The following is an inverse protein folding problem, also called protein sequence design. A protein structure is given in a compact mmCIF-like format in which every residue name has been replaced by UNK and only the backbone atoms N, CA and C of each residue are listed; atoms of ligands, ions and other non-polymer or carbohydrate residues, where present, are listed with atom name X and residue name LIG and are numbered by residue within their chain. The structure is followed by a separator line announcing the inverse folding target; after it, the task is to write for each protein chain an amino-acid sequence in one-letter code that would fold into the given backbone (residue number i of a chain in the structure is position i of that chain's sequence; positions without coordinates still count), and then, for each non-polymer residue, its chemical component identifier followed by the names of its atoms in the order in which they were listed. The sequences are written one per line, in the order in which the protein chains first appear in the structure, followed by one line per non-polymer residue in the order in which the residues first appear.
data_IF_687441716093
#
_entry.id   IF_687441716093
#
_cell.length_a   1.000
_cell.length_b   1.000
_cell.length_c   1.000
_cell.angle_alpha   90.00
_cell.angle_beta   90.00
_cell.angle_gamma   90.00
#
_symmetry.space_group_name_H-M   'P 1'
#
loop_
_entity.id
_entity.type
_entity.pdbx_description
1 polymer ?
#
# COMPACT_ATOMS: atom_id res chain seq x y z
N UNK A 1 10.29 -2.59 -2.33
CA UNK A 1 8.85 -3.49 -2.28
C UNK A 1 8.95 -4.13 -2.68
N UNK A 2 8.93 -5.92 -3.03
CA UNK A 2 8.10 -6.23 -4.54
C UNK A 2 6.81 -6.23 -4.14
N UNK A 3 6.07 -5.49 -4.41
CA UNK A 3 5.57 -6.10 -6.08
C UNK A 3 4.61 -7.23 -5.63
N UNK A 4 3.42 -6.88 -5.05
CA UNK A 4 1.70 -8.04 -5.37
C UNK A 4 2.24 -8.64 -6.59
N UNK A 5 1.53 -10.02 -6.51
CA UNK A 5 1.55 -10.55 -7.77
C UNK A 5 0.30 -9.88 -8.88
N UNK A 6 -0.58 -9.02 -8.04
CA UNK A 6 -1.39 -7.90 -8.48
C UNK A 6 -1.21 -6.20 -9.36
N UNK A 7 -0.11 -6.15 -8.48
CA UNK A 7 0.90 -4.80 -8.98
C UNK A 7 1.90 -4.47 -9.54
N UNK A 8 2.40 -5.95 -10.07
CA UNK A 8 3.21 -6.12 -10.95
C UNK A 8 2.69 -6.58 -12.42
N UNK A 9 1.25 -6.22 -12.70
CA UNK A 9 0.62 -6.20 -14.00
C UNK A 9 0.19 -4.93 -14.54
N UNK A 10 0.09 -3.68 -13.33
CA UNK A 10 0.21 -2.67 -14.06
C UNK A 10 1.85 -1.75 -14.24
N UNK A 11 2.33 -2.43 -13.81
CA UNK A 11 3.80 -2.18 -13.89
C UNK A 11 4.66 -2.56 -15.13
N UNK A 12 4.27 -4.06 -15.39
CA UNK A 12 4.59 -4.71 -17.12
C UNK A 12 3.69 -3.82 -18.17
N UNK A 13 2.76 -2.97 -17.75
CA UNK A 13 1.73 -2.90 -18.49
C UNK A 13 2.50 -1.31 -19.01
N UNK A 14 2.86 -0.59 -18.14
CA UNK A 14 3.60 0.90 -18.25
C UNK A 14 4.86 0.75 -18.98
N UNK A 15 5.64 -0.46 -18.84
CA UNK A 15 7.00 -1.08 -19.08
C UNK A 15 6.91 -1.51 -20.55
N UNK A 16 5.31 -1.41 -21.67
CA UNK A 16 4.94 -1.68 -22.67
C UNK A 16 4.59 -2.88 -23.03
N UNK A 17 3.82 -3.87 -21.91
CA UNK A 17 4.17 -5.21 -22.35
C UNK A 17 2.23 -5.39 -22.59
N UNK A 18 1.83 -5.80 -23.36
CA UNK A 18 0.25 -6.39 -23.38
C UNK A 18 0.07 -7.27 -22.23
N UNK A 19 -1.23 -7.65 -22.00
CA UNK A 19 -1.66 -8.87 -21.48
C UNK A 19 -1.52 -10.21 -21.83
N UNK A 20 -1.00 -10.16 -23.14
CA UNK A 20 -0.50 -11.47 -24.03
C UNK A 20 0.79 -12.19 -23.71
N UNK A 21 1.49 -10.80 -24.04
CA UNK A 21 3.09 -10.88 -23.77
C UNK A 21 2.91 -11.51 -22.30
N UNK A 22 2.29 -11.32 -21.32
CA UNK A 22 2.82 -11.27 -19.71
C UNK A 22 2.30 -12.84 -19.76
N UNK A 23 1.34 -12.56 -20.28
CA UNK A 23 0.20 -14.25 -20.09
C UNK A 23 1.06 -15.58 -20.90
N UNK A 24 2.25 -15.40 -21.71
CA UNK A 24 3.16 -15.76 -22.73
C UNK A 24 4.21 -16.46 -22.09
N UNK A 25 4.95 -15.54 -21.44
CA UNK A 25 6.04 -15.48 -20.75
C UNK A 25 5.80 -15.90 -19.31
N UNK A 26 4.84 -16.23 -18.77
CA UNK A 26 4.49 -16.52 -17.14
C UNK A 26 3.77 -17.96 -17.64
N UNK A 27 3.62 -18.67 -19.08
CA UNK A 27 2.73 -19.65 -19.58
C UNK A 27 1.36 -19.62 -19.13
N UNK A 28 0.88 -18.81 -18.90
CA UNK A 28 -0.82 -18.66 -18.45
C UNK A 28 -1.19 -18.10 -19.76
N UNK A 29 -2.72 -17.95 -19.15
CA UNK A 29 -3.85 -17.74 -20.35
C UNK A 29 -3.74 -16.12 -19.91
N UNK A 30 -4.15 -14.86 -21.33
CA UNK A 30 -4.11 -13.79 -21.07
C UNK A 30 -5.60 -13.58 -19.91
N UNK A 31 -6.27 -14.34 -20.42
CA UNK A 31 -7.43 -14.29 -19.18
C UNK A 31 -7.10 -14.26 -17.91
N UNK A 32 -6.66 -15.31 -17.32
CA UNK A 32 -6.02 -15.33 -16.10
C UNK A 32 -4.93 -14.35 -16.04
N UNK A 33 -4.32 -13.78 -16.19
CA UNK A 33 -3.13 -12.37 -16.29
C UNK A 33 -4.39 -11.28 -15.73
N UNK A 34 -5.56 -11.73 -16.26
CA UNK A 34 -6.68 -9.98 -16.19
C UNK A 34 -7.05 -10.04 -15.06
N UNK A 35 -7.82 -11.61 -14.63
CA UNK A 35 -8.46 -12.08 -13.66
C UNK A 35 -7.60 -11.89 -12.42
N UNK A 36 -6.07 -11.81 -12.41
CA UNK A 36 -5.17 -11.88 -11.37
C UNK A 36 -5.25 -10.16 -11.21
N UNK A 37 -4.96 -9.73 -12.15
CA UNK A 37 -4.72 -7.97 -11.41
C UNK A 37 -6.25 -7.55 -11.17
N UNK A 38 -7.32 -7.92 -11.55
CA UNK A 38 -8.27 -7.44 -11.49
C UNK A 38 -8.74 -7.69 -10.26
N UNK A 39 -8.13 -8.66 -9.50
CA UNK A 39 -8.56 -8.69 -8.14
C UNK A 39 -9.40 -10.22 -7.88
N UNK A 40 -9.83 -10.71 -9.18
CA UNK A 40 -11.03 -11.60 -9.49
C UNK A 40 -10.25 -13.50 -9.15
N UNK A 41 -9.60 -13.00 -9.11
CA UNK A 41 -7.92 -14.07 -9.00
C UNK A 41 -7.04 -14.27 -8.23
N UNK A 42 -6.70 -15.35 -6.97
CA UNK A 42 -5.36 -15.23 -6.16
C UNK A 42 -4.72 -15.94 -7.26
N UNK A 43 -3.56 -15.87 -7.38
CA UNK A 43 -2.21 -17.43 -7.39
C UNK A 43 -2.44 -18.25 -6.70
N UNK A 44 -2.16 -19.30 -6.87
CA UNK A 44 -2.07 -20.35 -5.95
C UNK A 44 -0.68 -20.91 -5.05
N UNK A 45 0.13 -19.95 -5.42
CA UNK A 45 1.18 -20.13 -5.53
C UNK A 45 1.57 -18.52 -5.44
N UNK A 46 1.32 -17.16 -4.53
CA UNK A 46 1.80 -16.24 -4.94
C UNK A 46 2.96 -15.57 -4.93
N UNK A 47 3.92 -16.27 -4.11
CA UNK A 47 5.22 -16.01 -3.89
C UNK A 47 6.56 -16.67 -5.03
N UNK A 48 5.56 -17.88 -5.66
CA UNK A 48 5.88 -17.96 -7.15
C UNK A 48 5.55 -17.21 -7.89
N UNK A 49 4.42 -16.90 -8.31
CA UNK A 49 3.80 -15.64 -9.49
C UNK A 49 5.04 -14.39 -9.12
N UNK A 50 5.33 -14.03 -7.83
CA UNK A 50 6.26 -12.78 -7.68
C UNK A 50 7.40 -12.78 -8.29
N UNK A 51 8.12 -13.86 -7.59
CA UNK A 51 9.30 -14.56 -8.88
C UNK A 51 9.14 -14.40 -10.09
N UNK A 52 8.22 -15.35 -10.88
CA UNK A 52 8.25 -15.18 -12.23
C UNK A 52 7.72 -13.94 -13.08
N UNK A 53 7.12 -13.10 -12.21
CA UNK A 53 7.22 -11.88 -13.03
C UNK A 53 7.87 -10.95 -12.85
N UNK A 54 8.64 -11.22 -11.22
CA UNK A 54 9.90 -9.84 -10.82
C UNK A 54 10.92 -10.19 -11.93
N UNK A 55 11.39 -11.44 -12.92
CA UNK A 55 12.24 -11.80 -13.51
C UNK A 55 11.98 -11.25 -14.77
N UNK A 56 10.78 -11.36 -15.16
CA UNK A 56 10.07 -10.94 -16.81
C UNK A 56 10.63 -8.97 -16.38
N UNK A 57 9.73 -8.48 -15.10
CA UNK A 57 10.54 -6.98 -14.95
C UNK A 57 12.01 -6.73 -15.15
N UNK A 58 12.93 -7.58 -14.34
CA UNK A 58 13.99 -7.25 -14.65
C UNK A 58 14.96 -7.23 -15.84
N UNK A 59 13.87 -7.67 -17.18
CA UNK A 59 14.18 -8.38 -18.46
C UNK A 59 14.16 -6.66 -19.32
N UNK A 60 12.78 -6.09 -18.43
CA UNK A 60 11.95 -4.88 -18.98
C UNK A 60 11.80 -3.64 -18.74
N UNK A 61 12.39 -3.76 -17.49
CA UNK A 61 12.65 -2.27 -16.61
C UNK A 61 13.58 -2.92 -15.76
N UNK A 62 14.32 -1.26 -15.80
CA UNK A 62 15.58 -1.04 -14.72
C UNK A 62 15.20 -0.75 -13.53
N UNK A 63 15.19 -2.21 -12.95
CA UNK A 63 14.52 -2.26 -11.33
C UNK A 63 16.10 -1.64 -10.92
N UNK A 64 16.00 -0.85 -9.50
CA UNK A 64 17.70 -0.40 -9.49
C UNK A 64 18.01 -1.37 -8.31
N UNK A 65 17.39 -2.27 -7.59
CA UNK A 65 17.69 -3.72 -6.48
C UNK A 65 18.08 -4.79 -7.48
N UNK A 66 18.80 -5.87 -7.36
CA UNK A 66 19.19 -7.09 -7.68
C UNK A 66 18.08 -7.88 -7.42
N UNK A 67 18.30 -9.02 -8.25
CA UNK A 67 17.01 -9.73 -7.94
C UNK A 67 17.43 -10.95 -6.83
N UNK A 68 18.39 -11.57 -6.41
CA UNK A 68 18.53 -11.72 -5.01
C UNK A 68 17.54 -10.76 -4.42
N UNK A 69 18.14 -9.35 -3.96
CA UNK A 69 17.16 -8.65 -3.14
C UNK A 69 15.96 -8.88 -2.97
N UNK A 70 15.17 -8.58 -4.50
CA UNK A 70 13.57 -8.86 -4.99
C UNK A 70 13.51 -10.50 -4.13
N UNK A 71 14.20 -11.29 -4.29
CA UNK A 71 13.78 -12.92 -3.51
C UNK A 71 14.18 -12.85 -2.28
N UNK A 72 14.73 -12.08 -1.71
CA UNK A 72 14.41 -12.00 -0.22
C UNK A 72 13.57 -11.31 0.32
N UNK A 73 13.04 -10.38 -0.42
CA UNK A 73 11.84 -9.54 0.39
C UNK A 73 10.93 -10.40 0.00
N UNK A 74 10.28 -11.04 -1.09
CA UNK A 74 9.40 -11.88 -1.56
C UNK A 74 9.31 -13.08 -0.52
N UNK A 75 10.56 -13.77 0.25
CA UNK A 75 10.29 -14.61 1.21
C UNK A 75 10.15 -14.14 2.26
N UNK A 76 10.40 -12.97 3.14
CA UNK A 76 9.86 -12.43 4.07
C UNK A 76 8.77 -11.79 3.94
N UNK A 77 7.98 -11.41 2.73
CA UNK A 77 6.12 -11.09 2.40
C UNK A 77 6.05 -12.54 2.58
N UNK A 78 6.35 -13.34 2.08
CA UNK A 78 5.63 -14.77 2.23
C UNK A 78 5.17 -15.05 3.74
N UNK A 79 6.66 -15.17 4.39
CA UNK A 79 6.67 -15.66 5.65
C UNK A 79 5.41 -14.11 6.46
N UNK A 80 5.38 -12.97 6.00
CA UNK A 80 4.82 -11.96 6.68
C UNK A 80 2.91 -12.60 6.87
N UNK A 81 2.51 -13.06 5.10
CA UNK A 81 1.34 -13.56 4.82
C UNK A 81 0.58 -14.51 5.50
N UNK A 82 1.53 -15.28 5.93
CA UNK A 82 1.77 -16.72 6.69
C UNK A 82 1.62 -16.48 8.50
N UNK A 83 2.01 -15.04 8.59
CA UNK A 83 2.12 -14.61 9.96
C UNK A 83 3.15 -15.27 11.03
N UNK A 84 4.34 -15.79 10.32
CA UNK A 84 5.37 -16.08 10.62
C UNK A 84 6.56 -15.15 11.31
N UNK A 85 6.15 -14.32 12.34
CA UNK A 85 6.93 -13.59 12.96
C UNK A 85 8.41 -14.24 13.72
N UNK A 86 7.85 -14.85 14.25
CA UNK A 86 9.31 -15.63 15.06
C UNK A 86 10.10 -16.13 14.04
N UNK A 87 9.93 -16.71 12.68
CA UNK A 87 10.61 -17.00 11.98
C UNK A 87 11.44 -15.56 10.66
N UNK A 88 10.37 -14.93 11.01
CA UNK A 88 11.26 -13.73 9.98
C UNK A 88 12.37 -13.18 11.05
N UNK A 89 12.10 -12.98 12.51
CA UNK A 89 13.26 -12.54 13.31
C UNK A 89 14.39 -14.08 13.11
N UNK A 90 13.64 -14.19 13.29
CA UNK A 90 14.96 -16.19 13.39
C UNK A 90 16.03 -15.36 11.99
N UNK A 91 15.49 -15.49 10.99
CA UNK A 91 16.20 -15.40 9.63
C UNK A 91 16.72 -14.52 9.64
N UNK A 92 15.61 -13.32 9.73
CA UNK A 92 16.27 -11.81 9.14
C UNK A 92 16.76 -10.73 9.80
N UNK A 93 16.41 -11.75 11.02
CA UNK A 93 16.85 -10.27 12.54
C UNK A 93 18.24 -9.42 12.69
N UNK A 94 19.12 -10.66 12.38
CA UNK A 94 20.31 -10.10 12.52
C UNK A 94 20.99 -9.62 11.36
N UNK A 95 20.76 -10.16 10.54
CA UNK A 95 21.07 -9.55 8.71
C UNK A 95 20.60 -8.33 8.90
N UNK A 96 19.55 -7.82 9.19
CA UNK A 96 18.62 -6.77 8.67
C UNK A 96 19.63 -5.65 10.16
N UNK A 97 20.13 -5.88 11.27
CA UNK A 97 20.84 -4.84 12.17
C UNK A 97 22.30 -4.32 11.26
N UNK A 98 22.62 -5.59 10.89
CA UNK A 98 23.87 -5.13 9.92
C UNK A 98 23.35 -4.30 8.97
N UNK A 99 22.65 -4.43 7.76
CA UNK A 99 22.27 -3.48 7.14
C UNK A 99 21.42 -2.00 7.59
N UNK A 100 21.15 -2.18 8.79
CA UNK A 100 20.60 -0.99 9.22
C UNK A 100 21.78 -0.05 9.47
N UNK A 101 22.65 -0.83 9.96
CA UNK A 101 23.74 0.11 10.13
C UNK A 101 24.18 1.09 9.11
N UNK A 102 24.65 0.26 7.89
CA UNK A 102 24.93 0.61 6.72
C UNK A 102 23.59 1.66 5.81
N UNK A 103 22.39 1.38 6.07
CA UNK A 103 21.84 2.31 6.10
C UNK A 103 21.55 3.71 6.94
N UNK A 104 21.92 3.44 7.85
CA UNK A 104 22.34 4.57 9.03
C UNK A 104 23.35 5.43 8.35
N UNK A 105 24.28 4.74 7.61
CA UNK A 105 25.51 5.95 6.85
C UNK A 105 25.58 6.61 6.33
N UNK A 106 24.04 6.54 5.56
CA UNK A 106 23.72 7.25 4.15
C UNK A 106 22.67 8.55 4.50
N UNK A 107 22.70 9.90 4.45
CA UNK A 107 21.97 10.86 4.41
C UNK A 107 21.00 10.56 3.24
N UNK A 108 19.77 11.14 3.97
CA UNK A 108 18.38 11.20 2.44
C UNK A 108 18.98 11.85 1.44
N UNK A 109 19.84 12.63 1.31
CA UNK A 109 20.11 13.80 0.23
C UNK A 109 21.91 13.02 -0.50
N UNK A 110 22.28 12.23 -0.01
CA UNK A 110 23.04 11.27 -0.37
C UNK A 110 22.33 10.11 -1.94
N UNK A 111 21.38 10.24 -1.97
CA UNK A 111 20.63 9.73 -3.06
C UNK A 111 20.48 10.17 -4.18
N UNK A 112 21.35 10.60 -4.85
CA UNK A 112 21.86 11.72 -6.53
C UNK A 112 21.73 10.15 -7.31
N UNK A 113 22.46 9.15 -6.88
CA UNK A 113 22.75 7.72 -7.67
C UNK A 113 22.72 6.22 -6.67
N UNK A 114 22.00 6.12 -5.94
CA UNK A 114 21.65 5.18 -5.14
C UNK A 114 22.36 3.96 -5.51
N UNK A 115 23.43 3.12 -5.44
CA UNK A 115 23.90 1.39 -5.40
C UNK A 115 22.74 0.50 -5.50
N UNK A 116 22.51 -0.40 -6.51
CA UNK A 116 22.00 -1.88 -5.90
C UNK A 116 21.98 -2.52 -4.85
N UNK A 117 22.70 -2.34 -4.15
CA UNK A 117 23.09 -2.65 -2.98
C UNK A 117 22.13 -1.89 -1.47
N UNK A 118 22.14 -0.55 -2.03
CA UNK A 118 21.72 0.28 -0.85
C UNK A 118 20.37 0.05 -0.76
N UNK A 119 19.61 0.26 -2.36
CA UNK A 119 17.72 -0.50 -2.44
C UNK A 119 18.05 -1.25 -2.07
N UNK A 120 18.56 -2.93 -2.59
CA UNK A 120 18.06 -4.00 -1.75
C UNK A 120 18.56 -3.93 -0.37
N UNK A 121 18.93 -3.58 0.06
CA UNK A 121 19.25 -3.63 1.87
C UNK A 121 18.20 -2.27 2.56
N UNK A 122 18.25 -0.99 1.59
CA UNK A 122 17.06 -0.20 2.62
C UNK A 122 15.70 -0.71 2.47
N UNK A 123 15.03 -1.47 1.15
CA UNK A 123 14.13 -2.55 1.17
C UNK A 123 14.03 -3.66 1.89
N UNK A 124 15.02 -4.61 2.80
CA UNK A 124 14.95 -5.84 2.87
C UNK A 124 14.73 -5.22 4.62
N UNK A 125 15.93 -4.53 5.16
CA UNK A 125 15.41 -4.00 6.27
C UNK A 125 13.83 -3.29 6.79
N UNK A 126 13.61 -2.71 5.76
CA UNK A 126 12.05 -1.56 5.64
C UNK A 126 10.80 -3.03 6.26
N UNK A 127 11.34 -4.02 5.21
CA UNK A 127 10.30 -5.44 5.41
C UNK A 127 10.29 -6.14 6.94
N UNK A 128 11.63 -6.13 7.35
CA UNK A 128 11.55 -7.23 8.27
C UNK A 128 11.42 -6.33 10.14
N UNK A 129 11.33 -4.99 10.04
CA UNK A 129 11.41 -3.68 10.90
C UNK A 129 9.69 -3.92 10.33
N UNK A 130 8.63 -4.16 9.21
CA UNK A 130 7.58 -3.53 8.78
C UNK A 130 6.72 -4.69 9.66
N UNK A 131 7.11 -6.09 9.30
CA UNK A 131 6.95 -7.74 10.10
C UNK A 131 6.88 -7.45 11.56
N UNK A 132 8.07 -6.96 11.97
CA UNK A 132 8.09 -7.58 13.53
C UNK A 132 7.14 -5.81 14.22
N UNK A 133 6.97 -5.20 13.27
CA UNK A 133 5.79 -3.95 13.86
C UNK A 133 4.15 -4.39 14.05
N UNK A 134 4.19 -5.08 13.12
CA UNK A 134 2.98 -5.72 13.19
C UNK A 134 2.71 -7.31 14.10
N UNK A 135 3.68 -7.74 14.24
CA UNK A 135 4.00 -8.72 15.19
C UNK A 135 3.96 -7.92 16.91
N UNK A 136 4.00 -6.95 16.97
CA UNK A 136 4.06 -6.32 18.21
C UNK A 136 3.14 -5.12 18.29
N UNK A 137 1.68 -4.91 17.69
CA UNK A 137 0.67 -3.70 17.37
C UNK A 137 1.25 -2.36 17.21
N UNK A 138 2.19 -2.74 16.39
CA UNK A 138 2.58 -1.15 16.19
C UNK A 138 3.90 -0.75 16.95
N UNK A 139 4.38 -1.70 18.00
CA UNK A 139 5.73 -1.30 18.55
C UNK A 139 7.59 -2.18 17.78
N UNK A 140 8.24 -1.78 17.89
CA UNK A 140 9.56 -2.17 17.58
C UNK A 140 9.95 -3.19 19.00
N UNK A 141 10.68 -4.40 18.57
CA UNK A 141 11.75 -4.90 19.47
C UNK A 141 12.62 -4.18 20.04
N UNK A 142 13.19 -4.20 21.06
CA UNK A 142 14.41 -3.40 21.73
C UNK A 142 15.82 -3.54 20.91
N UNK A 143 15.74 -4.24 20.13
CA UNK A 143 17.19 -4.27 19.23
C UNK A 143 16.64 -3.23 17.98
N UNK A 144 15.38 -2.81 17.79
CA UNK A 144 15.19 -1.54 16.82
C UNK A 144 14.54 -0.22 17.66
N UNK A 145 14.86 0.85 17.22
CA UNK A 145 13.84 1.87 17.50
C UNK A 145 12.90 2.82 16.51
N UNK A 146 12.15 3.47 17.14
CA UNK A 146 11.45 4.36 16.39
C UNK A 146 12.32 5.44 15.18
N UNK A 147 13.22 5.74 16.11
CA UNK A 147 14.35 6.31 14.35
C UNK A 147 14.95 5.70 13.84
N UNK A 148 14.92 4.47 13.85
CA UNK A 148 15.59 3.31 13.00
C UNK A 148 14.64 3.52 12.10
N UNK A 149 13.08 3.14 12.40
CA UNK A 149 12.47 3.07 11.40
C UNK A 149 12.02 4.01 10.37
N UNK A 150 12.11 5.40 11.12
CA UNK A 150 12.04 7.10 10.82
C UNK A 150 13.27 6.85 9.64
N UNK A 151 14.38 6.65 10.29
CA UNK A 151 15.74 7.02 9.64
C UNK A 151 15.59 5.87 8.19
N UNK A 152 14.76 4.80 8.32
CA UNK A 152 14.48 3.71 7.12
C UNK A 152 13.66 3.87 5.94
N UNK A 153 12.44 4.49 6.44
CA UNK A 153 11.63 5.31 5.69
C UNK A 153 11.89 6.93 5.12
N UNK A 154 12.79 7.53 5.80
CA UNK A 154 13.11 8.74 5.14
C UNK A 154 13.91 8.59 3.92
N UNK A 155 14.89 7.44 4.02
CA UNK A 155 15.59 7.17 3.26
C UNK A 155 15.14 6.54 2.27
N UNK A 156 14.07 5.55 1.84
CA UNK A 156 13.69 4.57 0.99
C UNK A 156 12.77 5.82 0.25
N UNK A 157 12.29 6.64 1.21
CA UNK A 157 11.48 7.69 0.30
C UNK A 157 12.39 9.03 -1.04
N UNK A 158 13.34 9.34 -0.06
CA UNK A 158 14.27 9.84 -0.91
C UNK A 158 14.76 9.09 -1.77
N UNK A 159 14.76 7.51 -2.14
CA UNK A 159 15.37 6.74 -3.13
C UNK A 159 14.08 6.68 -3.62
N UNK A 160 12.88 6.59 -3.76
CA UNK A 160 11.64 6.37 -4.31
C UNK A 160 11.31 7.56 -5.07
N UNK A 161 12.08 9.08 -4.77
CA UNK A 161 11.54 10.10 -5.31
C UNK A 161 12.51 10.08 -6.74
N UNK A 162 13.60 9.62 -6.51
CA UNK A 162 14.73 9.70 -7.95
C UNK A 162 13.83 8.96 -9.02
N UNK A 163 13.16 7.87 -8.79
CA UNK A 163 11.83 7.14 -9.81
C UNK A 163 10.67 7.53 -9.84
N UNK A 164 10.10 9.17 -9.50
CA UNK A 164 8.58 9.40 -8.95
C UNK A 164 8.10 9.34 -10.15
N UNK A 165 8.56 9.42 -11.30
CA UNK A 165 7.27 8.82 -12.31
C UNK A 165 7.10 7.19 -12.45
N UNK A 166 8.12 6.46 -11.89
CA UNK A 166 8.30 4.92 -12.73
C UNK A 166 6.64 4.42 -12.04
N UNK A 167 5.88 3.46 -12.42
CA UNK A 167 4.71 3.09 -11.80
C UNK A 167 5.46 2.09 -10.73
N UNK A 168 6.32 1.60 -11.26
CA UNK A 168 7.05 0.58 -9.66
C UNK A 168 6.85 1.39 -8.28
N UNK A 169 7.84 2.64 -8.85
CA UNK A 169 8.02 3.12 -7.66
C UNK A 169 6.56 3.90 -6.80
N UNK A 170 6.07 4.45 -7.67
CA UNK A 170 4.51 5.23 -7.48
C UNK A 170 4.08 4.19 -6.43
N UNK A 171 3.50 2.73 -6.92
CA UNK A 171 3.36 1.85 -5.84
C UNK A 171 4.12 1.49 -4.43
N UNK A 172 4.66 1.83 -4.77
CA UNK A 172 6.18 1.57 -3.34
C UNK A 172 6.05 2.91 -2.65
N UNK A 173 6.28 3.86 -2.66
CA UNK A 173 5.51 5.10 -2.19
C UNK A 173 4.71 5.37 -1.22
N UNK A 174 3.16 4.63 -2.09
CA UNK A 174 2.16 4.45 -1.46
C UNK A 174 2.41 3.86 -0.36
N UNK A 175 2.83 2.31 -0.63
CA UNK A 175 3.10 1.57 0.58
C UNK A 175 3.86 1.61 1.76
N UNK A 176 4.55 2.61 1.20
CA UNK A 176 5.88 3.09 2.28
C UNK A 176 5.06 4.32 3.36
N UNK A 177 4.57 4.91 2.64
CA UNK A 177 3.72 5.98 2.98
C UNK A 177 2.35 5.57 3.80
N UNK A 178 1.77 4.43 3.13
CA UNK A 178 0.54 3.78 4.32
C UNK A 178 0.75 3.53 5.18
N UNK A 179 1.95 2.54 5.65
CA UNK A 179 2.71 1.81 6.62
C UNK A 179 3.07 2.69 7.12
N UNK A 180 3.41 4.58 7.41
CA UNK A 180 4.09 4.96 7.98
C UNK A 180 2.30 6.16 8.79
N UNK A 181 1.45 5.97 7.76
CA UNK A 181 -0.05 6.68 8.17
C UNK A 181 0.06 6.01 9.06
N UNK A 182 -0.26 4.31 9.26
CA UNK A 182 -1.07 3.50 9.75
C UNK A 182 -0.23 3.62 11.06
N UNK A 183 0.94 3.63 11.15
CA UNK A 183 1.92 3.36 12.29
C UNK A 183 1.36 4.64 13.28
N UNK A 184 1.49 6.46 12.27
CA UNK A 184 1.22 7.38 12.93
C UNK A 184 -0.69 7.46 13.52
N UNK A 185 -1.26 7.08 12.95
CA UNK A 185 -2.96 7.22 13.17
C UNK A 185 -3.73 6.16 14.21
N UNK A 186 -3.03 4.79 14.31
CA UNK A 186 -2.67 4.22 15.05
C UNK A 186 -2.18 4.59 16.55
N UNK A 187 -1.09 4.60 16.59
CA UNK A 187 -0.26 5.51 18.00
C UNK A 187 -1.36 7.04 18.17
N UNK A 188 -2.29 7.64 17.90
CA UNK A 188 -3.20 8.19 18.35
C UNK A 188 -4.34 7.82 18.96
N UNK A 189 -5.11 8.62 20.28
CA UNK A 189 -5.64 7.90 20.62
C UNK A 189 -7.17 8.47 19.92
N UNK A 190 -8.44 7.26 19.04
CA UNK A 190 -9.08 7.15 18.64
C UNK A 190 -10.16 8.53 18.82
N UNK A 191 -10.29 8.67 20.47
CA UNK A 191 -11.28 9.20 21.17
C UNK A 191 -11.07 10.60 21.55
N UNK A 192 -9.24 11.03 21.33
CA UNK A 192 -8.73 12.40 21.55
C UNK A 192 -9.30 12.94 20.28
N UNK A 193 -8.77 14.32 20.00
CA UNK A 193 -8.93 15.08 19.32
C UNK A 193 -7.19 15.32 17.99
N UNK A 194 -6.60 14.48 18.88
CA UNK A 194 -5.34 14.31 18.44
C UNK A 194 -5.22 14.09 16.50
N UNK A 195 -5.84 13.19 16.35
CA UNK A 195 -6.34 12.53 14.97
C UNK A 195 -6.74 14.02 14.05
N UNK A 196 -7.24 14.59 14.79
CA UNK A 196 -7.91 15.88 14.16
C UNK A 196 -6.85 17.29 14.54
N UNK A 197 -5.91 16.79 15.00
CA UNK A 197 -4.75 18.00 15.25
C UNK A 197 -4.27 19.06 14.24
N UNK A 198 -3.94 20.10 14.41
CA UNK A 198 -2.88 20.47 13.38
C UNK A 198 -2.04 20.20 12.77
N UNK A 199 -1.46 19.28 13.77
CA UNK A 199 -0.44 18.93 13.40
C UNK A 199 -0.35 17.60 12.53
N UNK A 200 -1.50 16.53 13.27
CA UNK A 200 -1.71 15.55 11.87
C UNK A 200 -2.23 16.40 10.14
N UNK A 201 -3.29 17.43 10.46
CA UNK A 201 -3.32 18.07 9.51
C UNK A 201 -1.97 18.39 8.48
N UNK A 202 -1.09 18.84 9.36
CA UNK A 202 -0.08 19.28 8.40
C UNK A 202 0.58 18.47 7.89
N UNK A 203 0.97 17.18 8.46
CA UNK A 203 1.44 16.02 7.91
C UNK A 203 0.97 15.61 6.74
N UNK A 204 -0.77 15.25 6.68
CA UNK A 204 -1.04 14.91 5.95
C UNK A 204 -1.04 16.04 4.55
N UNK A 205 -1.12 17.22 4.70
CA UNK A 205 -1.09 18.33 3.95
C UNK A 205 0.06 17.98 2.84
N UNK A 206 1.16 18.12 3.74
CA UNK A 206 2.90 17.95 3.31
C UNK A 206 2.66 16.85 2.32
N UNK A 207 2.60 15.34 2.99
CA UNK A 207 2.61 14.43 2.30
C UNK A 207 1.74 14.07 1.18
N UNK A 208 0.85 14.96 1.17
CA UNK A 208 -0.48 14.87 0.20
C UNK A 208 -1.39 13.45 0.00
N UNK A 209 -0.94 12.88 1.28
CA UNK A 209 -1.22 11.36 1.76
C UNK A 209 -2.96 11.24 1.16
N UNK A 210 -3.91 11.92 1.03
CA UNK A 210 -4.87 11.10 0.23
C UNK A 210 -5.20 11.09 -1.39
N UNK A 211 -4.36 12.30 -1.64
CA UNK A 211 -4.14 12.03 -3.52
C UNK A 211 -3.48 10.82 -4.00
N UNK A 212 -2.58 10.54 -3.05
CA UNK A 212 -1.14 9.10 -3.21
C UNK A 212 -1.91 7.97 -3.18
N UNK A 213 -3.08 7.88 -2.04
CA UNK A 213 -3.92 6.67 -1.54
C UNK A 213 -5.07 7.04 -2.58
N UNK A 214 -5.43 7.63 -3.75
CA UNK A 214 -6.42 7.94 -4.56
C UNK A 214 -5.88 7.46 -5.71
N UNK A 215 -4.31 7.95 -6.25
CA UNK A 215 -3.48 7.51 -7.08
C UNK A 215 -2.94 5.32 -7.39
N UNK A 216 -2.87 4.96 -5.92
CA UNK A 216 -2.81 4.04 -6.03
C UNK A 216 -4.16 3.18 -6.56
N UNK A 217 -5.45 3.31 -5.62
CA UNK A 217 -6.64 2.94 -6.08
C UNK A 217 -7.21 3.10 -7.53
N UNK A 218 -6.33 4.29 -8.31
CA UNK A 218 -6.50 4.21 -10.07
C UNK A 218 -5.46 2.86 -10.70
N UNK A 219 -4.50 2.51 -10.59
CA UNK A 219 -3.55 1.70 -10.65
C UNK A 219 -4.47 0.27 -9.91
N UNK A 220 -4.25 0.10 -8.68
CA UNK A 220 -5.43 -1.30 -8.49
C UNK A 220 -6.97 -0.81 -7.89
N UNK A 221 -7.23 -0.53 -8.60
CA UNK A 221 -8.90 -0.46 -8.42
C UNK A 221 -9.79 -1.06 -7.29
N UNK A 222 -9.50 -2.65 -7.38
CA UNK A 222 -9.97 -3.72 -6.29
C UNK A 222 -9.91 -3.69 -5.11
N UNK A 223 -8.37 -3.11 -4.99
CA UNK A 223 -8.18 -2.94 -3.21
C UNK A 223 -8.57 -1.40 -2.34
N UNK A 224 -9.33 -2.18 -1.52
CA UNK A 224 -10.49 -1.03 -0.68
C UNK A 224 -9.41 -0.28 -0.15
N UNK A 225 -8.38 -0.81 0.56
CA UNK A 225 -7.15 -0.24 1.65
C UNK A 225 -7.53 1.45 1.72
N UNK A 226 -7.47 1.83 -0.12
CA UNK A 226 -7.01 3.05 -0.63
C UNK A 226 -7.73 4.13 0.05
N UNK A 227 -9.24 3.50 -1.02
CA UNK A 227 -10.22 4.22 -0.48
C UNK A 227 -10.59 4.76 0.87
N UNK A 228 -10.59 3.78 1.44
CA UNK A 228 -10.97 3.78 3.05
C UNK A 228 -10.09 4.57 3.63
N UNK A 229 -8.69 4.16 4.00
CA UNK A 229 -7.81 5.25 4.48
C UNK A 229 -8.09 6.78 4.00
N UNK A 230 -8.70 6.95 2.33
CA UNK A 230 -8.66 7.93 2.04
C UNK A 230 -10.14 8.99 2.80
N UNK A 231 -11.12 7.56 2.84
CA UNK A 231 -12.22 8.38 3.69
C UNK A 231 -12.01 8.79 5.51
N UNK A 232 -11.18 7.83 5.85
CA UNK A 232 -11.14 8.55 6.76
C UNK A 232 -10.33 9.38 7.44
N UNK A 233 -9.30 9.85 6.38
CA UNK A 233 -8.64 11.07 6.35
C UNK A 233 -9.91 12.31 6.45
N UNK A 234 -10.66 12.09 5.27
CA UNK A 234 -11.75 12.98 4.81
C UNK A 234 -12.65 13.39 6.03
N UNK A 235 -13.03 12.40 6.89
CA UNK A 235 -14.15 12.18 7.76
C UNK A 235 -13.52 12.97 8.62
N UNK A 236 -12.50 12.49 9.39
CA UNK A 236 -11.67 13.29 10.52
C UNK A 236 -11.98 14.74 9.94
N UNK A 237 -11.20 15.43 9.11
CA UNK A 237 -10.99 16.92 8.69
C UNK A 237 -12.47 17.73 8.27
N UNK A 238 -13.86 16.56 7.64
CA UNK A 238 -15.01 17.06 7.11
C UNK A 238 -14.70 17.69 5.76
N UNK A 239 -13.88 16.75 4.79
CA UNK A 239 -13.54 17.60 3.57
C UNK A 239 -14.36 16.80 2.70
N UNK A 240 -16.13 17.81 2.69
CA UNK A 240 -16.99 16.57 2.26
C UNK A 240 -17.22 16.77 0.68
N UNK A 241 -16.25 18.09 0.12
CA UNK A 241 -16.07 17.87 -1.29
C UNK A 241 -15.31 16.88 -1.83
N UNK A 242 -14.57 15.98 -0.73
CA UNK A 242 -14.01 14.79 -1.53
C UNK A 242 -14.71 13.51 -1.47
N UNK A 243 -15.88 13.64 -0.82
CA UNK A 243 -16.74 12.67 -0.42
C UNK A 243 -16.95 11.88 -1.83
N UNK A 244 -17.81 12.59 -2.71
CA UNK A 244 -18.40 11.90 -3.84
C UNK A 244 -17.55 11.23 -4.58
N UNK A 245 -15.73 11.53 -4.87
CA UNK A 245 -15.02 10.58 -5.76
C UNK A 245 -14.82 9.19 -5.07
N UNK A 246 -14.28 9.81 -3.76
CA UNK A 246 -14.16 8.52 -2.55
C UNK A 246 -15.66 7.50 -2.51
N UNK A 247 -16.57 8.04 -2.51
CA UNK A 247 -17.89 7.24 -2.84
C UNK A 247 -17.97 6.03 -3.99
N UNK A 248 -17.93 6.80 -5.66
CA UNK A 248 -17.70 6.86 -6.44
C UNK A 248 -16.85 5.38 -6.77
N UNK A 249 -14.99 5.67 -6.28
CA UNK A 249 -14.46 4.24 -5.84
C UNK A 249 -14.68 3.28 -5.18
N UNK A 250 -15.59 3.57 -4.01
CA UNK A 250 -15.82 2.41 -3.05
C UNK A 250 -17.10 1.38 -3.64
N UNK A 251 -18.19 2.19 -4.87
CA UNK A 251 -18.85 1.58 -5.32
C UNK A 251 -18.30 1.05 -6.67
N UNK A 252 -17.27 1.64 -7.14
CA UNK A 252 -16.76 0.79 -8.14
C UNK A 252 -16.40 -0.74 -8.11
N UNK A 253 -15.76 -0.85 -6.48
CA UNK A 253 -15.07 -2.33 -5.79
C UNK A 253 -16.31 -3.09 -5.90
N UNK A 254 -17.29 -2.37 -4.84
CA UNK A 254 -18.19 -3.62 -4.35
C UNK A 254 -19.38 -2.81 -4.34
N UNK A 255 -20.66 -3.48 -5.44
CA UNK A 255 -21.99 -2.75 -5.55
C UNK A 255 -22.90 -2.75 -3.55
N UNK A 256 -22.56 -3.35 -2.82
CA UNK A 256 -22.98 -2.69 -1.37
C UNK A 256 -22.78 -1.69 -0.93
N UNK A 257 -21.64 -1.07 -0.92
CA UNK A 257 -21.60 0.51 -1.51
C UNK A 257 -22.42 1.43 -2.09
N UNK A 258 -23.25 0.93 -2.89
CA UNK A 258 -24.28 1.78 -3.76
C UNK A 258 -25.62 2.25 -2.43
N UNK A 259 -25.53 1.50 -1.31
CA UNK A 259 -26.16 1.70 -0.65
C UNK A 259 -26.15 2.25 0.61
N UNK A 260 -27.12 2.91 0.90
CA UNK A 260 -26.58 3.75 2.65
C UNK A 260 -26.60 2.52 3.61
N UNK A 261 -27.02 1.57 3.62
CA UNK A 261 -27.35 0.64 4.22
C UNK A 261 -26.09 -0.37 4.21
N UNK A 262 -25.34 -0.63 2.82
CA UNK A 262 -24.01 -1.58 2.64
C UNK A 262 -22.88 -0.44 2.94
N UNK A 263 -23.00 1.14 2.86
CA UNK A 263 -22.06 1.75 3.21
C UNK A 263 -22.15 1.70 4.89
N UNK A 264 -23.05 1.77 5.99
CA UNK A 264 -23.01 1.67 7.01
C UNK A 264 -22.78 -0.06 7.24
N UNK A 265 -22.59 -0.79 6.81
CA UNK A 265 -22.46 -2.00 7.21
C UNK A 265 -21.05 -2.25 7.74
N UNK A 266 -19.94 -1.05 6.85
CA UNK A 266 -18.67 -0.81 7.61
C UNK A 266 -18.59 -0.65 9.16
N UNK A 267 -19.89 0.28 9.85
CA UNK A 267 -19.61 0.51 11.00
C UNK A 267 -20.01 -0.65 12.00
N UNK A 268 -19.68 -1.42 11.61
CA UNK A 268 -20.24 -3.03 12.35
C UNK A 268 -18.72 -3.71 13.03
N UNK A 269 -17.84 -3.14 12.75
CA UNK A 269 -16.66 -3.21 13.44
C UNK A 269 -16.44 -2.52 14.14
N UNK A 270 -16.17 -2.29 15.95
CA UNK A 270 -16.73 -1.44 16.40
C UNK A 270 -15.20 -0.34 17.27
N UNK A 271 -13.87 -0.75 16.07
CA UNK A 271 -12.90 0.11 16.66
C UNK A 271 -12.58 1.10 15.00
N UNK A 272 -13.34 0.53 14.62
CA UNK A 272 -13.52 1.93 12.92
C UNK A 272 -14.87 2.83 13.39
N UNK A 273 -15.42 2.90 13.79
CA UNK A 273 -16.82 3.62 13.49
C UNK A 273 -16.24 5.41 13.44
N UNK A 274 -15.64 5.68 14.74
CA UNK A 274 -15.42 6.98 14.67
C UNK A 274 -15.02 7.67 13.83
N UNK A 275 -13.98 7.37 12.62
CA UNK A 275 -13.17 7.63 11.87
C UNK A 275 -13.76 7.87 10.95
N UNK A 276 -15.05 7.30 10.34
CA UNK A 276 -16.26 7.37 9.41
C UNK A 276 -17.27 8.52 9.73
N UNK A 277 -17.51 8.96 10.85
CA UNK A 277 -18.95 9.42 11.32
C UNK A 277 -19.57 10.80 10.34
N UNK A 278 -18.61 11.37 10.21
CA UNK A 278 -18.62 12.49 9.26
C UNK A 278 -19.13 12.39 7.86
N UNK A 279 -18.26 11.40 7.86
CA UNK A 279 -18.97 10.75 5.70
C UNK A 279 -20.22 10.21 6.06
N UNK A 280 -20.43 9.10 7.34
CA UNK A 280 -22.17 8.25 7.51
C UNK A 280 -22.77 9.69 7.53
N UNK A 281 -22.66 11.01 8.43
CA UNK A 281 -23.87 11.54 8.50
C UNK A 281 -23.75 12.27 6.67
N UNK A 282 -23.01 12.81 6.12
CA UNK A 282 -22.81 12.88 4.85
C UNK A 282 -24.26 12.00 4.08
N UNK A 283 -23.83 10.67 3.79
CA UNK A 283 -24.19 10.06 3.03
C UNK A 283 -25.76 9.95 3.59
N UNK A 284 -25.79 9.52 4.85
CA UNK A 284 -27.43 9.58 5.35
C UNK A 284 -28.17 11.00 4.73
N UNK A 285 -27.50 12.21 4.72
CA UNK A 285 -28.11 13.30 4.31
C UNK A 285 -28.11 13.38 2.79
N UNK A 286 -27.40 12.55 2.25
CA UNK A 286 -27.34 12.20 0.52
C UNK A 286 -27.86 11.01 -0.10
N UNK A 287 -28.70 10.69 1.03
CA UNK A 287 -29.50 8.85 0.62
C UNK A 287 -29.82 9.22 -1.13
N UNK A 288 -30.80 9.99 -1.11
CA UNK A 288 -31.04 9.96 -2.74
C UNK A 288 -30.74 9.99 -3.28
N UNK A 289 -29.01 10.53 -3.32
CA UNK A 289 -28.18 10.76 -4.30
C UNK A 289 -27.57 9.77 -4.62
N UNK A 290 -27.02 8.58 -3.55
CA UNK A 290 -26.16 7.63 -3.44
C UNK A 290 -27.28 6.31 -4.28
N UNK A 291 -28.88 5.97 -3.95
CA UNK A 291 -29.54 5.05 -4.26
C UNK A 291 -30.07 6.22 -5.69
N UNK A 292 -29.62 7.31 -6.18
CA UNK A 292 -30.30 6.82 -7.83
C UNK A 292 -29.68 7.10 -8.75
N UNK A 293 -27.88 5.92 -8.34
CA UNK A 293 -27.43 6.07 -9.40
C UNK A 293 -27.82 4.27 -9.87
N UNK A 294 -28.20 3.56 -8.93
CA UNK A 294 -28.93 1.89 -8.83
C UNK A 294 -29.92 2.34 -9.96
N UNK A 295 -30.74 2.91 -9.94
CA UNK A 295 -31.99 2.98 -10.52
C UNK A 295 -31.85 3.49 -12.23
N UNK A 296 -30.47 3.26 -12.71
CA UNK A 296 -30.68 3.85 -14.04
C UNK A 296 -29.66 2.34 -14.86
N UNK A 297 -29.05 1.37 -13.95
CA UNK A 297 -28.13 0.41 -14.64
C UNK A 297 -29.06 -0.74 -14.67
N UNK A 298 -30.32 -0.71 -13.93
CA UNK A 298 -31.57 -1.97 -13.87
C UNK A 298 -31.97 -2.24 -14.66
N UNK A 299 -32.22 -1.14 -15.94
CA UNK A 299 -33.11 -1.37 -17.34
C UNK A 299 -31.45 -0.88 -18.25
N UNK A 300 -31.19 -2.58 -18.87
CA UNK A 300 -30.35 -3.33 -19.95
C UNK A 300 -30.94 -4.33 -19.70
#
# INVERSE_FOLDING_TARGET
MPLRYDEWVPVLKAAGLSYQEIADRMSRSERYVRAVKGGQREPKYPALWEREIGQIAAEVIALPWSLEAQEQIIAIMNLLRTKQFAEIDRLFGFSSQIMLEQVRAHEPMDAISPSPVLWGQTLSVFYVLFALRRANSSGLPDKFSEGDWLKVVGVLLALLETEAEATWAVILRYKVEQLRLAAKWNALDPKGDDRRSDEMRQWLTETDMRNRLLAYNDLIPHVLEAPFAAMAIASRFSDRDSYPDILARLQAIDDRYKTVEGIESLSADKDFNEDFEDFFAWAKANRRLIEKEVAKCTIR
#
